data_IF_259210136880
#
_entry.id   IF_259210136880
#
_cell.length_a   1.000
_cell.length_b   1.000
_cell.length_c   1.000
_cell.angle_alpha   90.00
_cell.angle_beta   90.00
_cell.angle_gamma   90.00
#
_symmetry.space_group_name_H-M   'P 1'
#
loop_
_entity.id
_entity.type
_entity.pdbx_description
1 polymer ?
#
# COMPACT_ATOMS: atom_id res chain seq x y z
N UNK A 1 -7.90 -16.10 -14.42
CA UNK A 1 -6.37 -15.60 -14.00
C UNK A 1 -5.18 -16.85 -14.98
N UNK A 2 -4.30 -16.58 -15.48
CA UNK A 2 -3.49 -17.01 -16.44
C UNK A 2 -2.58 -17.71 -15.84
N UNK A 3 -2.05 -19.60 -16.18
CA UNK A 3 -1.11 -20.00 -15.44
C UNK A 3 0.32 -19.44 -15.07
N UNK A 4 0.68 -18.59 -15.70
CA UNK A 4 1.30 -17.39 -15.82
C UNK A 4 1.23 -16.58 -14.19
N UNK A 5 0.49 -16.01 -14.02
CA UNK A 5 -0.48 -15.12 -13.61
C UNK A 5 -0.65 -15.72 -11.58
N UNK A 6 -0.79 -16.76 -11.92
CA UNK A 6 -0.72 -17.94 -10.41
C UNK A 6 0.95 -17.82 -10.40
N UNK A 7 1.55 -18.81 -11.10
CA UNK A 7 2.58 -18.91 -10.68
C UNK A 7 3.95 -17.68 -10.15
N UNK A 8 3.80 -16.86 -10.95
CA UNK A 8 4.29 -15.59 -10.11
C UNK A 8 3.93 -14.64 -8.98
N UNK A 9 2.67 -15.21 -8.64
CA UNK A 9 2.33 -14.82 -7.40
C UNK A 9 2.51 -15.60 -6.76
N UNK A 10 2.46 -17.05 -6.48
CA UNK A 10 3.35 -17.83 -5.62
C UNK A 10 4.56 -17.33 -5.43
N UNK A 11 5.57 -17.06 -6.68
CA UNK A 11 7.04 -16.98 -6.45
C UNK A 11 6.76 -15.26 -5.19
N UNK A 12 5.84 -14.41 -5.90
CA UNK A 12 5.82 -13.20 -5.57
C UNK A 12 5.42 -13.59 -3.94
N UNK A 13 4.82 -14.27 -3.58
CA UNK A 13 4.35 -14.84 -1.82
C UNK A 13 5.83 -15.07 -0.93
N UNK A 14 6.20 -16.04 -1.64
CA UNK A 14 7.39 -16.63 -1.34
C UNK A 14 8.50 -15.40 -0.80
N UNK A 15 8.67 -14.49 -2.04
CA UNK A 15 9.97 -13.92 -2.08
C UNK A 15 9.31 -12.35 -0.98
N UNK A 16 8.01 -12.29 -0.49
CA UNK A 16 7.58 -11.87 0.38
C UNK A 16 7.67 -12.23 2.03
N UNK A 17 7.72 -13.80 2.06
CA UNK A 17 8.05 -14.42 3.20
C UNK A 17 9.10 -14.45 3.55
N UNK A 18 10.00 -14.33 2.42
CA UNK A 18 11.50 -14.33 2.49
C UNK A 18 11.74 -13.13 3.37
N UNK A 19 11.41 -11.89 2.60
CA UNK A 19 11.66 -10.58 2.83
C UNK A 19 10.82 -10.27 4.19
N UNK A 20 9.74 -10.90 5.05
CA UNK A 20 9.27 -10.97 6.79
C UNK A 20 10.13 -11.24 7.62
N UNK A 21 10.96 -12.89 7.15
CA UNK A 21 11.91 -13.54 7.51
C UNK A 21 13.25 -12.56 7.96
N UNK A 22 13.69 -11.61 6.85
CA UNK A 22 15.06 -11.09 7.27
C UNK A 22 14.68 -9.73 7.89
N UNK A 23 13.25 -9.26 8.33
CA UNK A 23 13.36 -7.79 8.71
C UNK A 23 12.78 -8.33 10.04
N UNK A 24 12.30 -10.06 10.38
CA UNK A 24 11.87 -10.08 11.72
C UNK A 24 13.48 -10.88 12.63
N UNK A 25 14.26 -11.30 12.12
CA UNK A 25 15.78 -11.74 12.61
C UNK A 25 16.80 -10.45 12.81
N UNK A 26 16.36 -9.08 12.31
CA UNK A 26 17.05 -8.01 12.63
C UNK A 26 18.49 -7.73 12.93
N UNK A 27 19.34 -9.23 12.59
CA UNK A 27 20.47 -9.33 12.76
C UNK A 27 21.48 -9.08 12.13
N UNK A 28 21.20 -8.97 10.60
CA UNK A 28 21.81 -9.05 9.68
C UNK A 28 21.95 -7.61 9.83
N UNK A 29 23.72 -7.15 9.97
CA UNK A 29 23.71 -5.15 10.15
C UNK A 29 23.48 -5.25 8.23
N UNK A 30 22.04 -4.64 8.03
CA UNK A 30 21.30 -4.78 7.12
C UNK A 30 22.02 -3.45 6.18
N UNK A 31 23.40 -2.66 6.78
CA UNK A 31 24.19 -1.80 6.41
C UNK A 31 24.97 -2.37 5.34
N UNK A 32 24.95 -3.53 4.91
CA UNK A 32 26.18 -4.36 4.43
C UNK A 32 25.17 -4.98 3.13
N UNK A 33 24.14 -5.42 3.54
CA UNK A 33 23.46 -5.97 2.23
C UNK A 33 22.23 -5.42 2.26
N UNK A 34 21.86 -5.14 1.10
CA UNK A 34 20.43 -4.67 1.12
C UNK A 34 19.69 -5.83 0.38
N UNK A 35 19.43 -6.74 1.13
CA UNK A 35 18.61 -7.91 0.64
C UNK A 35 17.19 -7.69 0.94
N UNK A 36 16.68 -7.10 1.99
CA UNK A 36 15.39 -6.61 2.52
C UNK A 36 14.94 -5.65 1.27
N UNK A 37 15.49 -4.70 0.34
CA UNK A 37 15.41 -3.90 -0.91
C UNK A 37 15.23 -4.67 -1.78
N UNK A 38 16.32 -5.63 -2.00
CA UNK A 38 15.72 -6.61 -3.17
C UNK A 38 14.96 -7.44 -3.48
N UNK A 39 14.48 -8.01 -2.24
CA UNK A 39 13.43 -9.00 -1.76
C UNK A 39 12.20 -8.22 -2.30
N UNK A 40 12.15 -6.68 -1.76
CA UNK A 40 10.96 -5.87 -1.87
C UNK A 40 10.80 -5.48 -3.53
N UNK A 41 11.81 -4.92 -4.10
CA UNK A 41 12.15 -4.76 -5.57
C UNK A 41 11.72 -6.04 -6.06
N UNK A 42 12.45 -7.49 -5.67
CA UNK A 42 11.75 -8.70 -6.93
C UNK A 42 9.93 -8.62 -6.55
N UNK A 43 9.19 -8.65 -5.12
CA UNK A 43 8.10 -8.65 -5.06
C UNK A 43 7.05 -7.91 -5.88
N UNK A 44 7.56 -6.11 -5.78
CA UNK A 44 7.12 -5.39 -6.98
C UNK A 44 6.95 -5.85 -8.57
N UNK A 45 8.04 -5.95 -8.88
CA UNK A 45 8.43 -6.49 -10.34
C UNK A 45 7.52 -7.79 -10.80
N UNK A 46 7.73 -8.95 -9.86
CA UNK A 46 7.16 -10.48 -9.80
C UNK A 46 5.22 -9.62 -10.26
N UNK A 47 4.02 -8.47 -8.81
CA UNK A 47 3.71 -7.81 -9.13
C UNK A 47 2.86 -7.29 -10.22
N UNK A 48 4.02 -6.65 -11.33
CA UNK A 48 3.72 -5.88 -12.59
C UNK A 48 3.85 -6.52 -13.66
N UNK A 49 4.28 -7.84 -13.04
CA UNK A 49 4.38 -8.96 -14.15
C UNK A 49 3.07 -9.87 -14.26
N UNK A 50 2.27 -9.94 -12.63
CA UNK A 50 0.82 -10.66 -12.74
C UNK A 50 -0.22 -9.47 -13.41
N UNK A 51 0.26 -8.30 -13.07
CA UNK A 51 -0.92 -6.87 -13.70
C UNK A 51 -1.33 -7.48 -15.38
N UNK A 52 0.06 -7.21 -16.08
CA UNK A 52 0.62 -7.93 -17.61
C UNK A 52 0.22 -9.29 -18.04
N UNK A 53 0.44 -10.03 -17.23
CA UNK A 53 -0.72 -11.70 -17.28
C UNK A 53 -1.99 -11.61 -16.93
N UNK A 54 -2.86 -10.80 -17.20
CA UNK A 54 -4.31 -10.56 -16.92
C UNK A 54 -5.04 -10.17 -18.26
N UNK A 55 -5.40 -10.92 -19.65
CA UNK A 55 -5.96 -11.11 -20.58
C UNK A 55 -7.09 -9.98 -20.71
N UNK A 56 -7.96 -9.71 -19.64
CA UNK A 56 -9.27 -9.00 -19.79
C UNK A 56 -9.23 -7.75 -19.03
N UNK A 57 -7.83 -7.12 -18.77
CA UNK A 57 -7.57 -6.23 -18.09
C UNK A 57 -7.38 -4.61 -19.18
N UNK A 58 -7.95 -3.76 -18.81
CA UNK A 58 -8.06 -2.24 -19.35
C UNK A 58 -6.43 -1.92 -19.94
N UNK A 59 -6.14 -1.66 -21.24
CA UNK A 59 -4.22 -0.93 -21.04
C UNK A 59 -4.22 -0.45 -20.09
N UNK A 60 -4.89 0.90 -20.12
CA UNK A 60 -4.69 2.19 -19.26
C UNK A 60 -4.99 1.83 -17.71
N UNK A 61 -5.99 0.88 -17.31
CA UNK A 61 -5.68 0.16 -16.05
C UNK A 61 -4.38 -0.57 -15.50
N UNK A 62 -3.73 -1.34 -16.11
CA UNK A 62 -2.48 -2.21 -15.92
C UNK A 62 -1.23 -1.09 -15.87
N UNK A 63 -1.59 0.05 -17.05
CA UNK A 63 -0.66 1.19 -16.56
C UNK A 63 -0.54 1.75 -15.45
N UNK A 64 -1.62 2.69 -15.14
CA UNK A 64 -2.03 2.93 -13.90
C UNK A 64 -1.54 2.02 -12.53
N UNK A 65 -1.92 0.84 -12.78
CA UNK A 65 -1.25 -0.13 -11.23
C UNK A 65 0.29 -0.49 -11.14
N UNK A 66 0.59 -0.08 -12.81
CA UNK A 66 2.31 -0.37 -12.80
C UNK A 66 3.15 0.73 -12.38
N UNK A 67 2.64 1.88 -12.22
CA UNK A 67 2.67 3.35 -12.10
C UNK A 67 2.85 3.25 -10.91
N UNK A 68 1.62 3.42 -9.99
CA UNK A 68 1.56 3.04 -8.82
C UNK A 68 2.28 1.88 -7.73
N UNK A 69 2.95 0.69 -8.33
CA UNK A 69 3.62 0.02 -7.99
C UNK A 69 5.30 0.70 -7.91
N UNK A 70 5.37 0.97 -9.52
CA UNK A 70 6.64 1.46 -10.03
C UNK A 70 6.95 2.95 -8.53
N UNK A 71 5.75 3.59 -8.10
CA UNK A 71 6.25 4.48 -7.34
C UNK A 71 6.25 4.27 -5.87
N UNK A 72 5.53 3.07 -5.75
CA UNK A 72 5.69 2.45 -3.87
C UNK A 72 7.15 1.83 -4.19
N UNK A 73 7.81 1.42 -4.78
CA UNK A 73 9.39 1.03 -5.25
C UNK A 73 10.52 1.72 -4.90
N UNK A 74 10.20 2.82 -5.76
CA UNK A 74 10.60 4.28 -5.48
C UNK A 74 10.77 5.14 -4.14
N UNK A 75 9.52 4.60 -3.21
CA UNK A 75 9.19 4.90 -1.61
C UNK A 75 10.38 4.05 -1.00
N UNK A 76 10.24 2.98 -1.00
CA UNK A 76 11.02 1.91 -0.32
C UNK A 76 12.67 2.15 -0.72
N UNK A 77 12.76 2.88 -1.93
CA UNK A 77 14.23 2.68 -2.12
C UNK A 77 14.76 3.83 -1.81
N UNK A 78 14.01 5.22 -1.19
CA UNK A 78 14.35 6.62 -1.20
C UNK A 78 14.05 6.71 0.77
N UNK A 79 13.26 5.70 0.86
CA UNK A 79 12.80 5.72 2.78
C UNK A 79 14.19 6.09 3.51
N UNK A 80 14.89 5.26 3.58
CA UNK A 80 16.37 5.40 4.30
C UNK A 80 17.08 6.57 4.14
N UNK A 81 17.43 7.15 2.91
CA UNK A 81 17.84 8.44 2.65
C UNK A 81 17.08 9.85 2.82
N UNK A 82 16.01 9.55 2.16
CA UNK A 82 15.08 11.15 1.68
C UNK A 82 13.71 10.87 2.30
N UNK A 83 12.98 11.09 3.56
CA UNK A 83 12.15 11.15 4.12
C UNK A 83 10.85 11.54 3.36
N UNK A 84 10.64 12.62 2.71
CA UNK A 84 10.13 13.38 2.42
C UNK A 84 9.57 13.08 0.71
N UNK A 85 10.44 12.84 -0.38
CA UNK A 85 10.99 12.07 -1.08
C UNK A 85 10.17 10.78 -1.37
N UNK A 86 10.28 9.94 -0.31
CA UNK A 86 9.48 8.84 0.27
C UNK A 86 8.27 8.81 0.17
N UNK A 87 8.17 9.89 0.85
CA UNK A 87 6.35 10.18 1.41
C UNK A 87 5.77 11.02 -0.40
N UNK A 88 6.29 11.60 -1.12
CA UNK A 88 6.17 12.23 -1.90
C UNK A 88 6.18 10.61 -3.01
N UNK A 89 6.69 9.57 -3.04
CA UNK A 89 6.54 8.78 -3.90
C UNK A 89 5.71 7.94 -3.83
N UNK A 90 5.18 7.65 -2.28
CA UNK A 90 4.01 6.88 -1.76
C UNK A 90 2.60 7.87 -2.31
N UNK A 91 2.10 9.21 -1.96
CA UNK A 91 1.36 9.70 -2.23
C UNK A 91 0.98 9.48 -3.81
N UNK A 92 1.80 9.60 -4.69
CA UNK A 92 1.69 9.34 -5.93
C UNK A 92 1.63 8.14 -6.44
N UNK A 93 1.87 7.30 -5.65
CA UNK A 93 1.48 5.84 -5.71
C UNK A 93 -0.40 5.92 -5.42
N UNK A 94 -0.68 6.50 -4.45
CA UNK A 94 -1.83 6.28 -3.99
C UNK A 94 -3.07 6.86 -5.15
N UNK A 95 -2.19 8.41 -5.11
CA UNK A 95 -3.10 8.70 -6.49
C UNK A 95 -3.12 7.69 -7.54
N UNK A 96 -2.37 7.31 -8.20
CA UNK A 96 -2.14 6.41 -8.90
C UNK A 96 -3.42 5.07 -8.99
N UNK A 97 -3.42 4.42 -7.71
CA UNK A 97 -4.37 3.54 -7.65
C UNK A 97 -5.89 4.11 -7.35
N UNK A 98 -5.84 5.56 -6.69
CA UNK A 98 -7.20 6.20 -6.65
C UNK A 98 -7.83 6.13 -8.46
N UNK A 99 -7.33 6.70 -9.35
CA UNK A 99 -6.73 6.93 -10.48
C UNK A 99 -7.40 5.58 -11.53
N UNK A 100 -7.28 4.22 -10.99
CA UNK A 100 -7.15 3.15 -11.07
C UNK A 100 -8.39 2.61 -10.75
N UNK A 101 -8.63 2.41 -9.58
CA UNK A 101 -10.40 2.34 -9.29
C UNK A 101 -11.18 2.89 -9.85
N UNK A 102 -11.58 4.27 -10.01
CA UNK A 102 -12.32 4.90 -11.10
C UNK A 102 -12.49 4.64 -12.20
N UNK A 103 -11.75 3.63 -12.68
CA UNK A 103 -11.87 3.10 -14.12
C UNK A 103 -12.60 1.41 -14.03
N UNK A 104 -12.17 0.88 -12.68
CA UNK A 104 -13.45 -0.55 -11.82
C UNK A 104 -14.57 -0.28 -11.36
N UNK A 105 -15.30 0.75 -11.77
CA UNK A 105 -17.29 1.07 -11.44
C UNK A 105 -17.13 1.73 -10.20
N UNK A 106 -18.01 2.60 -9.83
CA UNK A 106 -18.32 3.12 -8.94
C UNK A 106 -20.00 3.25 -8.04
N UNK A 107 -20.13 2.86 -6.94
CA UNK A 107 -21.25 2.35 -5.88
C UNK A 107 -20.94 3.72 -5.47
N UNK A 108 -21.65 5.05 -4.84
CA UNK A 108 -22.18 5.64 -4.08
C UNK A 108 -22.18 4.73 -2.33
N UNK A 109 -23.17 3.76 -2.79
CA UNK A 109 -23.36 3.01 -1.55
C UNK A 109 -22.10 2.50 -0.75
N UNK A 110 -21.14 1.61 -1.44
CA UNK A 110 -20.17 0.71 -1.16
C UNK A 110 -18.99 2.19 -1.03
N UNK A 111 -19.47 3.54 -1.35
CA UNK A 111 -18.66 4.44 -1.49
C UNK A 111 -18.69 4.90 -0.13
N UNK A 112 -19.79 4.73 0.43
CA UNK A 112 -20.40 5.58 1.65
C UNK A 112 -19.86 4.81 3.08
N UNK A 113 -20.15 3.49 2.64
CA UNK A 113 -19.71 2.16 3.64
C UNK A 113 -17.85 2.56 3.76
N UNK A 114 -16.96 2.89 2.69
CA UNK A 114 -15.78 3.24 3.19
C UNK A 114 -15.51 4.62 3.75
N UNK A 115 -16.54 5.69 3.73
CA UNK A 115 -16.41 6.91 4.59
C UNK A 115 -16.71 6.25 5.45
N UNK A 116 -17.19 6.17 5.92
CA UNK A 116 -17.15 5.34 7.73
C UNK A 116 -16.56 4.65 8.11
N UNK A 117 -15.60 4.08 7.80
CA UNK A 117 -14.65 2.96 8.21
C UNK A 117 -13.22 4.04 7.98
N UNK A 118 -13.27 4.43 7.26
CA UNK A 118 -11.92 6.02 6.99
C UNK A 118 -12.59 7.28 8.83
N UNK A 119 -13.42 7.40 8.35
CA UNK A 119 -13.70 8.47 9.96
C UNK A 119 -13.68 7.37 10.91
N UNK A 120 -13.75 6.33 11.26
CA UNK A 120 -13.68 5.39 12.90
C UNK A 120 -12.23 5.50 12.53
N UNK A 121 -11.04 4.91 11.82
CA UNK A 121 -9.87 4.65 11.38
C UNK A 121 -9.12 6.47 11.69
N UNK A 122 -9.43 7.27 11.16
CA UNK A 122 -9.22 8.64 11.10
C UNK A 122 -9.31 9.23 12.70
N UNK A 123 -10.23 8.70 13.50
CA UNK A 123 -11.12 9.11 14.70
C UNK A 123 -10.08 8.56 15.88
N UNK A 124 -9.39 7.15 15.56
CA UNK A 124 -8.37 6.12 16.28
C UNK A 124 -7.08 7.04 16.37
N UNK A 125 -6.73 7.22 14.76
CA UNK A 125 -5.16 7.50 14.36
C UNK A 125 -4.69 8.76 14.17
N UNK A 126 -5.53 9.54 12.91
CA UNK A 126 -4.94 10.60 12.66
C UNK A 126 -4.76 11.77 13.36
N UNK A 127 -6.07 11.80 14.46
CA UNK A 127 -5.67 13.21 15.69
C UNK A 127 -4.55 12.67 16.47
N UNK A 128 -4.51 11.45 16.87
CA UNK A 128 -2.83 10.92 17.64
C UNK A 128 -1.44 11.10 16.46
N UNK A 129 -1.45 11.01 15.30
CA UNK A 129 -0.33 11.09 14.32
C UNK A 129 -0.04 12.40 14.40
N UNK A 130 -1.19 13.70 14.14
CA UNK A 130 -1.22 14.97 13.86
C UNK A 130 -0.67 15.47 15.30
N UNK A 131 -1.12 14.99 16.52
CA UNK A 131 -0.33 15.70 17.36
C UNK A 131 1.17 15.42 17.87
N UNK A 132 1.43 14.38 17.61
CA UNK A 132 2.52 13.78 17.76
C UNK A 132 3.86 14.39 16.34
N UNK A 133 3.39 14.47 15.15
CA UNK A 133 3.92 15.26 14.70
C UNK A 133 4.06 16.98 15.13
N UNK A 134 3.28 17.50 15.30
CA UNK A 134 3.14 18.49 15.70
C UNK A 134 4.15 19.19 17.31
N UNK A 135 3.95 18.06 18.03
CA UNK A 135 5.30 17.73 18.72
C UNK A 135 6.46 17.72 18.90
N UNK A 136 6.74 17.29 17.87
CA UNK A 136 8.05 16.09 17.42
C UNK A 136 8.75 16.66 16.33
N UNK A 137 8.08 16.87 15.55
CA UNK A 137 8.43 17.46 13.86
C UNK A 137 7.42 18.54 13.56
N UNK A 138 7.29 19.81 13.87
CA UNK A 138 6.25 20.45 13.42
C UNK A 138 5.94 20.69 11.52
N UNK A 139 7.53 21.34 11.03
CA UNK A 139 7.54 21.05 9.27
C UNK A 139 6.66 20.02 8.69
N UNK A 140 6.55 18.99 9.31
CA UNK A 140 5.83 17.83 8.60
C UNK A 140 4.14 17.04 9.07
N UNK A 141 3.43 19.07 9.61
CA UNK A 141 2.26 18.58 10.28
C UNK A 141 1.62 18.51 8.71
N UNK A 142 1.89 19.28 7.86
CA UNK A 142 0.85 19.54 6.53
C UNK A 142 1.21 18.85 5.93
N UNK A 143 1.96 17.71 5.39
CA UNK A 143 2.64 16.43 4.98
C UNK A 143 1.91 15.77 5.61
N UNK A 144 1.82 15.65 6.82
CA UNK A 144 1.05 14.61 7.79
C UNK A 144 -0.17 14.32 7.32
N UNK A 145 -1.33 15.73 6.77
CA UNK A 145 -2.46 15.59 6.82
C UNK A 145 -2.47 15.45 5.64
N UNK A 146 -2.21 15.71 4.84
CA UNK A 146 -2.12 15.98 2.92
C UNK A 146 -2.33 13.99 3.07
N UNK A 147 -1.16 13.27 3.28
CA UNK A 147 -1.14 11.88 3.37
C UNK A 147 -2.50 11.02 4.22
N UNK A 148 -2.54 11.56 5.16
CA UNK A 148 -3.64 10.81 5.52
C UNK A 148 -5.20 11.23 4.95
N UNK A 149 -4.91 12.46 4.12
CA UNK A 149 -6.35 12.50 3.43
C UNK A 149 -6.16 11.71 2.48
N UNK A 150 -4.90 11.49 1.29
CA UNK A 150 -4.82 10.71 0.00
C UNK A 150 -4.87 9.23 0.67
N UNK A 151 -4.56 8.95 1.40
CA UNK A 151 -4.74 7.29 1.72
C UNK A 151 -6.34 6.53 2.58
N UNK A 152 -6.77 7.78 2.82
CA UNK A 152 -8.34 7.70 3.14
C UNK A 152 -8.96 7.49 2.08
N UNK A 153 -8.86 8.75 0.92
CA UNK A 153 -9.54 8.88 -0.34
C UNK A 153 -9.18 7.13 -0.87
N UNK A 154 -8.17 7.12 -0.78
CA UNK A 154 -7.60 5.62 -1.42
C UNK A 154 -8.82 4.27 -1.01
N UNK A 155 -8.30 4.43 0.35
CA UNK A 155 -9.65 3.44 0.77
C UNK A 155 -11.08 3.52 0.68
N UNK A 156 -11.52 4.77 0.51
CA UNK A 156 -12.93 4.93 -0.45
C UNK A 156 -13.29 4.52 -1.56
N UNK A 157 -11.57 5.07 -2.62
CA UNK A 157 -12.25 4.77 -3.55
C UNK A 157 -12.55 3.00 -3.81
N UNK A 158 -11.66 2.60 -3.25
CA UNK A 158 -11.62 1.27 -3.51
C UNK A 158 -12.87 0.61 -3.14
N UNK A 159 -13.11 1.20 -2.05
CA UNK A 159 -14.53 0.93 -1.34
C UNK A 159 -15.72 1.01 -2.29
N UNK A 160 -15.35 1.73 -2.99
CA UNK A 160 -16.62 2.06 -4.29
C UNK A 160 -16.62 0.99 -5.42
N UNK A 161 -15.52 0.42 -5.54
CA UNK A 161 -15.54 -0.36 -6.24
C UNK A 161 -16.59 -1.62 -6.17
N UNK A 162 -16.53 -2.02 -5.21
CA UNK A 162 -17.19 -2.90 -4.44
C UNK A 162 -16.87 -4.33 -4.64
N UNK A 163 -15.22 -4.12 -5.05
CA UNK A 163 -14.42 -5.34 -4.99
C UNK A 163 -13.97 -5.52 -3.70
N UNK A 164 -14.11 -6.51 -3.05
CA UNK A 164 -13.53 -6.79 -1.95
C UNK A 164 -11.58 -7.21 -1.78
N UNK A 165 -11.35 -7.93 -2.91
CA UNK A 165 -9.47 -7.32 -2.70
C UNK A 165 -9.06 -6.25 -2.66
N UNK A 166 -10.10 -5.18 -3.37
CA UNK A 166 -9.42 -3.90 -3.46
C UNK A 166 -9.29 -3.11 -2.03
N UNK A 167 -10.76 -3.26 -1.47
CA UNK A 167 -10.90 -2.75 0.08
C UNK A 167 -9.95 -3.11 0.85
N UNK A 168 -9.36 -4.90 0.80
CA UNK A 168 -8.97 -5.56 1.79
C UNK A 168 -7.19 -5.01 1.50
N UNK A 169 -6.86 -5.15 0.21
CA UNK A 169 -6.00 -4.11 -0.23
C UNK A 169 -5.44 -3.01 0.50
N UNK A 170 -6.53 -1.92 0.12
CA UNK A 170 -6.52 -0.63 0.34
C UNK A 170 -6.56 0.06 1.91
N UNK A 171 -6.84 -1.03 3.00
CA UNK A 171 -7.15 -0.94 3.81
C UNK A 171 -5.89 -1.44 4.63
N UNK A 172 -5.14 -2.63 4.12
CA UNK A 172 -4.10 -3.05 4.64
C UNK A 172 -2.77 -2.42 4.13
N UNK A 173 -3.19 -0.59 3.12
CA UNK A 173 -2.08 -0.30 3.00
C UNK A 173 -2.04 0.48 3.69
N UNK A 174 -3.56 1.23 4.19
CA UNK A 174 -4.31 2.45 5.37
C UNK A 174 -3.17 1.80 6.48
N UNK A 175 -2.97 0.45 7.10
CA UNK A 175 -2.92 0.25 8.08
C UNK A 175 -1.19 0.19 8.28
N UNK A 176 -0.31 -0.01 7.44
CA UNK A 176 1.17 0.04 7.06
C UNK A 176 1.74 1.34 7.42
N UNK A 177 1.15 2.23 6.30
CA UNK A 177 1.60 3.59 6.26
C UNK A 177 1.03 4.16 7.53
N UNK A 178 0.06 3.97 8.99
CA UNK A 178 0.07 4.23 9.76
C UNK A 178 0.90 3.87 11.00
N UNK A 179 1.48 2.77 10.61
CA UNK A 179 2.28 2.64 12.04
C UNK A 179 3.69 2.79 11.32
N UNK A 180 4.04 3.30 9.97
CA UNK A 180 5.10 4.05 9.63
C UNK A 180 4.82 5.72 9.90
N UNK A 181 4.01 5.93 10.08
CA UNK A 181 3.75 7.43 10.57
C UNK A 181 4.15 7.38 12.27
N UNK A 182 3.46 6.26 12.94
CA UNK A 182 3.33 5.90 14.25
C UNK A 182 4.30 5.93 14.58
N UNK A 183 5.44 5.35 14.45
CA UNK A 183 7.13 4.74 14.77
C UNK A 183 7.73 6.17 14.55
N UNK A 184 7.23 6.94 13.73
CA UNK A 184 7.90 7.91 13.25
C UNK A 184 7.80 9.30 14.29
N UNK A 185 6.25 9.73 14.55
CA UNK A 185 5.62 10.66 15.74
C UNK A 185 5.44 10.59 16.85
N UNK A 186 4.97 9.33 17.18
CA UNK A 186 4.50 8.51 17.99
C UNK A 186 5.39 8.06 19.11
N UNK A 187 5.41 6.72 19.03
CA UNK A 187 6.61 5.80 19.76
C UNK A 187 6.29 4.81 19.08
N UNK A 188 8.75 4.17 18.60
CA UNK A 188 8.32 3.17 18.01
C UNK A 188 7.98 1.70 18.95
N UNK A 189 7.34 0.53 17.96
CA UNK A 189 6.91 -0.36 18.13
C UNK A 189 7.62 -1.31 17.78
N UNK A 190 8.11 -2.19 19.22
CA UNK A 190 9.11 -3.99 18.19
C UNK A 190 8.77 -4.35 17.54
N UNK A 191 7.21 -4.69 17.14
CA UNK A 191 7.04 -5.25 16.10
C UNK A 191 6.29 -4.71 14.63
N UNK A 192 6.66 -3.52 14.88
CA UNK A 192 5.82 -2.51 13.72
C UNK A 192 6.91 -2.87 12.71
N UNK A 193 8.35 -2.69 12.39
CA UNK A 193 9.04 -3.09 11.12
C UNK A 193 8.31 -4.42 10.40
N UNK A 194 8.19 -5.50 11.10
CA UNK A 194 7.66 -6.35 10.70
C UNK A 194 6.10 -6.90 10.26
N UNK A 195 5.43 -6.09 10.74
CA UNK A 195 4.05 -6.02 10.89
C UNK A 195 3.68 -4.78 9.43
N UNK A 196 4.67 -3.54 9.42
CA UNK A 196 4.78 -2.87 8.31
C UNK A 196 4.93 -3.62 6.94
N UNK A 197 5.87 -4.16 7.00
CA UNK A 197 6.25 -4.61 5.91
C UNK A 197 5.27 -6.04 4.99
N UNK A 198 4.56 -6.87 6.55
CA UNK A 198 3.65 -8.13 6.23
C UNK A 198 2.53 -7.04 5.49
N UNK A 199 1.69 -6.12 6.22
CA UNK A 199 0.74 -5.38 5.63
C UNK A 199 0.88 -5.08 4.15
N UNK A 200 2.06 -4.05 4.46
CA UNK A 200 2.09 -3.41 3.03
C UNK A 200 2.38 -5.01 1.15
N UNK A 201 2.41 -5.87 1.92
CA UNK A 201 2.67 -7.03 0.78
C UNK A 201 1.61 -7.84 0.68
N UNK A 202 0.88 -8.22 1.64
CA UNK A 202 -0.52 -8.38 1.34
C UNK A 202 -1.15 -7.12 0.77
N UNK A 203 -1.12 -5.75 1.24
CA UNK A 203 -1.96 -4.89 0.34
C UNK A 203 -1.54 -4.53 -0.87
N UNK A 204 -0.30 -4.92 -1.55
CA UNK A 204 -0.17 -4.82 -2.84
C UNK A 204 -0.43 -5.97 -3.80
N UNK A 205 -0.47 -7.32 -2.94
CA UNK A 205 -0.84 -8.31 -3.96
C UNK A 205 -2.19 -8.45 -3.32
N UNK A 206 -3.29 -7.97 -2.96
CA UNK A 206 -4.52 -7.67 -3.04
C UNK A 206 -5.07 -6.91 -3.73
N UNK A 207 -4.53 -5.62 -4.34
CA UNK A 207 -4.88 -4.59 -5.02
C UNK A 207 -4.29 -4.74 -6.67
N UNK A 208 -3.12 -6.13 -6.32
CA UNK A 208 -3.01 -6.37 -8.05
C UNK A 208 -4.24 -7.21 -8.43
N UNK A 209 -4.79 -8.38 -6.89
CA UNK A 209 -5.91 -9.41 -7.20
C UNK A 209 -6.84 -8.66 -7.85
N UNK A 210 -7.19 -7.14 -7.04
CA UNK A 210 -8.18 -7.11 -7.77
C UNK A 210 -9.02 -6.82 -8.83
N UNK A 211 -7.62 -6.42 -9.79
CA UNK A 211 -8.09 -6.51 -11.52
C UNK A 211 -8.65 -7.81 -11.81
N UNK A 212 -8.64 -8.83 -11.38
CA UNK A 212 -9.10 -10.19 -11.81
C UNK A 212 -10.36 -10.37 -11.20
N UNK A 213 -10.91 -10.01 -10.39
CA UNK A 213 -12.11 -10.26 -9.36
C UNK A 213 -13.00 -8.81 -10.17
N UNK A 214 -14.53 -9.81 -10.35
CA UNK A 214 -15.46 -8.28 -10.34
C UNK A 214 -16.01 -8.16 -9.04
N UNK A 215 -16.91 -6.98 -9.37
CA UNK A 215 -17.47 -6.28 -7.61
C UNK A 215 -18.14 -7.68 -7.26
N UNK A 216 -18.48 -7.18 -5.89
CA UNK A 216 -19.08 -8.26 -5.00
C UNK A 216 -20.86 -8.71 -5.64
N UNK A 217 -21.58 -9.51 -5.76
CA UNK A 217 -22.49 -10.05 -6.38
C UNK A 217 -23.63 -9.15 -5.69
N UNK A 218 -24.92 -8.89 -6.34
CA UNK A 218 -25.80 -7.56 -5.90
C UNK A 218 -25.76 -6.20 -6.11
N UNK A 219 -24.72 -6.07 -6.86
CA UNK A 219 -24.22 -4.35 -7.34
C UNK A 219 -24.24 -4.27 -8.53
#
# INVERSE_FOLDING_TARGET
MTLTAVLVLVLASLLAVADWVVVARGRLPLDRLPLDRLLKAAVICALVVVVWSFDEVDGALRALFSVALALSLLRDLLAPRWFAGAVAASLLAHVGYVAGFQRMGWSWLWAAAGIVVVLFAAAAYAVRLVTGARESAPTYVGMVLLYVGVVSLMVVAAAATGRPSAVAGAFLFYVSDTLVGWNRFRAPTPYAPVLIVVAYHLAQMLLVLSLSTGPAPGL
#
